data_IF_626594214797
#
_entry.id   IF_626594214797
#
_cell.length_a   1.000
_cell.length_b   1.000
_cell.length_c   1.000
_cell.angle_alpha   90.00
_cell.angle_beta   90.00
_cell.angle_gamma   90.00
#
_symmetry.space_group_name_H-M   'P 1'
#
loop_
_entity.id
_entity.type
_entity.pdbx_description
1 polymer ?
#
# COMPACT_ATOMS: atom_id res chain seq x y z
N UNK A 1 -8.04 14.30 8.82
CA UNK A 1 -7.26 13.17 9.43
C UNK A 1 -7.73 12.94 11.36
N UNK A 2 -7.57 14.34 11.33
CA UNK A 2 -8.28 14.52 12.79
C UNK A 2 -9.98 14.00 13.70
N UNK A 3 -10.72 13.65 12.39
CA UNK A 3 -11.73 12.97 12.98
C UNK A 3 -11.77 11.50 13.52
N UNK A 4 -10.39 10.59 12.14
CA UNK A 4 -10.44 9.27 12.41
C UNK A 4 -9.94 9.15 13.69
N UNK A 5 -8.75 10.34 14.11
CA UNK A 5 -7.91 10.03 15.34
C UNK A 5 -9.09 10.12 16.84
N UNK A 6 -9.80 10.33 16.46
CA UNK A 6 -10.86 10.05 17.36
C UNK A 6 -11.62 8.86 17.92
N UNK A 7 -11.62 7.80 16.73
CA UNK A 7 -11.80 6.79 16.63
C UNK A 7 -13.58 6.18 17.02
N UNK A 8 -14.07 6.87 16.68
CA UNK A 8 -15.49 7.11 16.89
C UNK A 8 -16.11 6.45 15.78
N UNK A 9 -17.40 5.70 15.94
CA UNK A 9 -17.79 5.02 15.01
C UNK A 9 -16.88 4.38 13.51
N UNK A 10 -15.77 3.73 13.60
CA UNK A 10 -15.13 3.68 12.19
C UNK A 10 -14.92 2.12 11.68
N UNK A 11 -15.50 1.69 12.49
CA UNK A 11 -15.51 -0.28 12.48
C UNK A 11 -16.18 -0.30 10.58
N UNK A 12 -17.23 0.11 10.70
CA UNK A 12 -18.21 -0.10 9.33
C UNK A 12 -17.61 0.52 7.95
N UNK A 13 -16.51 1.91 8.12
CA UNK A 13 -15.97 3.16 7.85
C UNK A 13 -14.81 1.76 7.10
N UNK A 14 -13.72 1.53 7.89
CA UNK A 14 -12.45 0.44 7.42
C UNK A 14 -13.50 -0.78 6.87
N UNK A 15 -13.78 -1.34 7.08
CA UNK A 15 -14.71 -2.41 6.10
C UNK A 15 -15.03 -1.84 4.96
N UNK A 16 -16.02 -1.22 4.77
CA UNK A 16 -16.14 -0.37 3.54
C UNK A 16 -15.25 0.09 2.90
N UNK A 17 -14.09 0.85 3.19
CA UNK A 17 -12.78 0.65 2.81
C UNK A 17 -11.76 -0.39 1.83
N UNK A 18 -11.97 -1.65 2.98
CA UNK A 18 -11.49 -2.92 2.57
C UNK A 18 -12.27 -3.43 1.13
N UNK A 19 -13.24 -3.02 1.06
CA UNK A 19 -14.39 -3.48 0.00
C UNK A 19 -13.53 -3.21 -1.10
N UNK A 20 -13.97 -1.51 -1.49
CA UNK A 20 -13.55 -0.98 -2.05
C UNK A 20 -12.10 -0.68 -2.80
N UNK A 21 -11.48 -1.04 -1.72
CA UNK A 21 -9.23 -1.27 -2.76
C UNK A 21 -9.73 -2.64 -3.06
N UNK A 22 -10.50 -3.51 -2.28
CA UNK A 22 -10.34 -5.04 -3.54
C UNK A 22 -10.85 -5.05 -4.76
N UNK A 23 -12.26 -4.38 -4.54
CA UNK A 23 -12.79 -3.75 -6.28
C UNK A 23 -11.81 -2.97 -7.34
N UNK A 24 -10.38 -2.15 -6.62
CA UNK A 24 -9.59 -1.34 -7.51
C UNK A 24 -10.30 -0.05 -8.11
N UNK A 25 -11.76 -0.04 -7.47
CA UNK A 25 -12.63 0.96 -8.66
C UNK A 25 -12.25 2.35 -7.03
N UNK A 26 -12.21 3.36 -7.96
CA UNK A 26 -12.63 4.35 -7.58
C UNK A 26 -13.69 5.12 -7.53
N UNK A 27 -14.36 5.77 -6.20
CA UNK A 27 -15.84 5.94 -6.58
C UNK A 27 -16.03 7.26 -6.58
N UNK A 28 -14.50 7.81 -6.32
CA UNK A 28 -14.68 9.76 -7.08
C UNK A 28 -14.20 9.67 -8.11
N UNK A 29 -13.77 9.34 -8.93
CA UNK A 29 -13.69 9.30 -10.19
C UNK A 29 -14.82 9.41 -11.49
N UNK A 30 -15.60 10.22 -11.25
CA UNK A 30 -16.66 10.03 -12.06
C UNK A 30 -16.58 10.70 -13.37
N UNK A 31 -15.87 12.03 -13.15
CA UNK A 31 -15.88 12.57 -14.42
C UNK A 31 -14.33 12.36 -15.19
N UNK A 32 -14.19 12.85 -16.69
CA UNK A 32 -13.13 12.40 -17.11
C UNK A 32 -12.52 13.72 -17.61
N UNK A 33 -12.11 14.44 -16.71
CA UNK A 33 -11.83 15.84 -16.55
C UNK A 33 -9.91 15.75 -16.41
N UNK A 34 -9.20 16.05 -17.30
CA UNK A 34 -7.85 16.88 -16.93
C UNK A 34 -7.17 17.76 -16.22
N UNK A 35 -6.32 17.72 -15.58
CA UNK A 35 -5.59 16.12 -15.68
C UNK A 35 -6.48 15.28 -14.13
N UNK A 36 -6.35 13.83 -14.26
CA UNK A 36 -7.14 13.24 -13.87
C UNK A 36 -6.50 13.61 -12.18
N UNK A 37 -7.30 12.96 -10.90
CA UNK A 37 -6.90 13.25 -9.64
C UNK A 37 -6.15 12.16 -9.14
N UNK A 38 -5.38 11.53 -8.12
CA UNK A 38 -5.03 9.91 -7.77
C UNK A 38 -6.01 9.53 -7.34
N UNK A 39 -6.07 8.29 -7.43
CA UNK A 39 -6.67 7.36 -7.07
C UNK A 39 -7.51 7.72 -5.73
N UNK A 40 -8.62 7.87 -5.26
CA UNK A 40 -9.40 8.50 -4.06
C UNK A 40 -8.97 7.41 -3.13
N UNK A 41 -9.17 6.61 -3.12
CA UNK A 41 -8.86 5.36 -2.15
C UNK A 41 -7.80 4.96 -1.53
N UNK A 42 -6.76 4.64 -2.54
CA UNK A 42 -5.13 4.60 -1.99
C UNK A 42 -5.05 6.15 -1.08
N UNK A 43 -5.09 7.04 -1.92
CA UNK A 43 -4.80 8.02 -0.88
C UNK A 43 -5.30 8.43 0.29
N UNK A 44 -6.68 8.22 0.39
CA UNK A 44 -6.93 8.12 1.58
C UNK A 44 -6.32 6.99 2.71
N UNK A 45 -6.00 5.95 1.79
CA UNK A 45 -5.43 4.67 2.88
C UNK A 45 -4.07 5.49 2.94
N UNK A 46 -3.50 5.74 2.37
CA UNK A 46 -1.69 6.73 2.80
C UNK A 46 -2.05 7.53 3.67
N UNK A 47 -3.01 8.37 3.75
CA UNK A 47 -3.30 9.34 4.91
C UNK A 47 -3.67 8.97 6.05
N UNK A 48 -4.53 7.60 6.14
CA UNK A 48 -4.46 6.57 7.29
C UNK A 48 -3.54 6.63 7.51
N UNK A 49 -2.35 5.78 7.19
CA UNK A 49 -1.06 5.23 7.58
C UNK A 49 -0.20 6.13 7.57
N UNK A 50 -0.16 7.34 7.65
CA UNK A 50 0.53 8.59 8.00
C UNK A 50 0.98 8.48 9.29
N UNK A 51 0.26 8.24 10.41
CA UNK A 51 0.46 8.06 11.35
C UNK A 51 -0.54 6.85 12.29
N UNK A 52 0.72 6.44 13.27
CA UNK A 52 0.00 5.32 14.05
C UNK A 52 -1.67 5.65 14.91
N UNK A 53 -1.76 6.79 15.58
CA UNK A 53 -2.75 7.32 15.67
C UNK A 53 -4.06 6.56 14.57
N UNK A 54 -3.98 7.64 13.55
CA UNK A 54 -5.16 6.81 12.45
C UNK A 54 -4.66 5.62 11.56
N UNK A 55 -3.46 4.98 11.67
CA UNK A 55 -3.32 3.51 11.55
C UNK A 55 -3.95 2.53 12.09
N UNK A 56 -4.28 2.92 13.96
CA UNK A 56 -4.89 1.95 14.74
C UNK A 56 -6.68 1.74 14.83
N UNK A 57 -7.20 2.18 13.65
CA UNK A 57 -8.36 2.04 13.39
C UNK A 57 -8.31 0.48 12.81
N UNK A 58 -8.02 0.30 12.23
CA UNK A 58 -7.80 -1.20 11.96
C UNK A 58 -7.35 -2.10 12.90
N UNK A 59 -8.53 -2.97 12.79
CA UNK A 59 -8.17 -4.01 13.72
C UNK A 59 -7.46 -4.80 12.84
N UNK A 60 -7.04 -5.73 13.51
CA UNK A 60 -5.33 -7.32 13.78
C UNK A 60 -6.38 -7.76 12.08
N UNK A 61 -7.45 -8.18 12.22
CA UNK A 61 -8.05 -8.92 11.05
C UNK A 61 -7.98 -8.53 9.91
N UNK A 62 -8.95 -7.28 9.79
CA UNK A 62 -8.30 -6.23 8.58
C UNK A 62 -7.43 -5.44 8.15
N UNK A 63 -6.45 -5.74 8.96
CA UNK A 63 -4.82 -5.32 9.02
C UNK A 63 -4.54 -6.44 8.05
N UNK A 64 -4.96 -7.99 8.01
CA UNK A 64 -4.26 -9.15 7.29
C UNK A 64 -5.00 -9.16 6.19
N UNK A 65 -6.18 -8.38 6.35
CA UNK A 65 -7.20 -8.67 4.63
C UNK A 65 -6.71 -7.61 3.96
N UNK A 66 -6.45 -6.66 4.50
CA UNK A 66 -5.78 -5.39 3.19
C UNK A 66 -4.09 -5.88 3.32
N UNK A 67 -3.93 -6.00 3.61
CA UNK A 67 -2.61 -6.57 3.48
C UNK A 67 -2.39 -7.52 2.43
N UNK A 68 -2.69 -8.77 2.04
CA UNK A 68 -3.38 -9.45 0.90
C UNK A 68 -3.81 -9.04 0.09
N UNK A 69 -5.18 -7.61 0.17
CA UNK A 69 -4.85 -6.75 -1.51
C UNK A 69 -3.80 -6.68 -1.75
N UNK A 70 -3.12 -5.76 -0.39
CA UNK A 70 -2.18 -4.85 -0.95
C UNK A 70 -0.76 -5.91 -1.94
N UNK A 71 -0.36 -7.12 -1.54
CA UNK A 71 0.35 -7.43 -2.43
C UNK A 71 -0.22 -8.67 -3.19
N UNK A 72 -0.90 -8.67 -3.54
CA UNK A 72 -1.83 -9.08 -4.84
C UNK A 72 -1.87 -7.79 -5.60
N UNK A 73 -2.02 -7.09 -5.72
CA UNK A 73 -2.36 -6.07 -6.52
C UNK A 73 -0.81 -5.21 -6.54
N UNK A 74 0.14 -5.53 -6.05
CA UNK A 74 1.27 -4.98 -6.29
C UNK A 74 2.21 -6.49 -7.65
N UNK A 75 1.42 -7.69 -6.94
CA UNK A 75 2.25 -8.78 -7.87
C UNK A 75 1.63 -9.02 -9.32
N UNK A 76 0.00 -8.48 -9.51
CA UNK A 76 -0.60 -8.52 -10.73
C UNK A 76 -0.28 -7.31 -11.93
N UNK A 77 -0.23 -6.38 -10.92
CA UNK A 77 0.20 -4.86 -11.95
C UNK A 77 1.58 -4.69 -12.30
N UNK A 78 1.10 -4.81 -14.02
CA UNK A 78 2.00 -5.13 -15.04
C UNK A 78 3.27 -3.43 -14.62
N UNK A 79 4.63 -3.74 -15.53
CA UNK A 79 5.63 -2.71 -15.24
C UNK A 79 4.81 -1.47 -16.00
N UNK A 80 4.97 -0.23 -15.47
CA UNK A 80 4.79 1.15 -16.04
C UNK A 80 3.08 1.46 -15.43
N UNK A 81 2.14 0.52 -14.83
CA UNK A 81 0.85 0.91 -14.56
C UNK A 81 1.52 2.04 -13.20
N UNK A 82 0.69 3.02 -13.29
CA UNK A 82 0.41 4.02 -12.52
C UNK A 82 0.15 3.73 -11.25
N UNK A 83 -0.69 3.41 -10.94
CA UNK A 83 -1.18 2.21 -9.66
C UNK A 83 -0.15 1.61 -8.91
N UNK A 84 0.62 0.67 -9.19
CA UNK A 84 2.06 0.41 -8.80
C UNK A 84 2.23 0.56 -7.43
N UNK A 85 2.94 2.07 -7.99
CA UNK A 85 3.47 3.53 -6.92
C UNK A 85 2.61 3.11 -6.06
N UNK A 86 1.34 3.61 -6.52
CA UNK A 86 0.41 4.02 -4.91
C UNK A 86 0.18 3.02 -4.09
N UNK A 87 0.08 1.35 -4.55
CA UNK A 87 0.13 0.46 -3.71
C UNK A 87 1.31 0.03 -3.05
N UNK A 88 2.71 0.08 -3.78
CA UNK A 88 4.02 0.10 -3.19
C UNK A 88 4.09 1.62 -2.15
N UNK A 89 3.69 2.64 -2.11
CA UNK A 89 3.68 3.50 -1.32
C UNK A 89 2.92 3.31 -0.08
N UNK A 90 1.28 2.65 -0.21
CA UNK A 90 0.85 2.05 0.91
C UNK A 90 1.03 0.76 1.94
N UNK A 91 2.13 0.40 1.22
CA UNK A 91 2.31 -0.87 2.06
C UNK A 91 3.96 -0.20 2.55
N UNK A 92 4.53 0.57 2.41
CA UNK A 92 5.61 1.69 3.00
C UNK A 92 5.21 2.20 3.94
N UNK A 93 4.04 2.56 4.33
CA UNK A 93 3.35 3.69 5.18
C UNK A 93 2.70 2.36 6.22
N UNK A 94 2.44 1.63 5.55
CA UNK A 94 1.57 0.33 6.43
C UNK A 94 3.11 -0.12 7.45
N UNK A 95 4.22 -0.69 6.84
CA UNK A 95 5.47 -1.33 7.34
C UNK A 95 5.97 -0.19 8.64
N UNK A 96 5.83 1.29 8.26
CA UNK A 96 6.24 2.60 9.20
C UNK A 96 5.14 2.47 10.35
N UNK A 97 3.74 2.37 10.17
CA UNK A 97 3.00 3.01 11.23
C UNK A 97 2.15 1.50 12.04
N UNK A 98 2.43 0.27 11.81
CA UNK A 98 1.90 -0.51 12.08
C UNK A 98 2.67 -1.63 12.62
N UNK A 99 2.86 -2.61 13.49
CA UNK A 99 3.49 -3.79 13.70
C UNK A 99 3.80 -5.06 12.84
N UNK A 100 3.61 -4.58 11.73
CA UNK A 100 4.05 -5.33 11.27
C UNK A 100 5.27 -6.30 10.54
N UNK A 101 6.18 -5.62 11.09
CA UNK A 101 7.80 -6.81 11.48
C UNK A 101 7.18 -7.91 12.25
N UNK A 102 6.34 -7.47 13.46
CA UNK A 102 6.22 -8.67 14.53
C UNK A 102 5.47 -10.11 14.19
N UNK A 103 4.06 -9.66 12.84
CA UNK A 103 3.22 -10.41 12.85
C UNK A 103 3.87 -11.23 11.20
N UNK A 104 4.35 -9.92 10.37
CA UNK A 104 5.13 -10.70 9.04
C UNK A 104 3.94 -11.46 7.95
N UNK A 105 3.31 -10.93 8.38
CA UNK A 105 2.14 -11.52 7.44
C UNK A 105 2.05 -11.32 5.35
N UNK A 106 2.10 -11.99 5.23
CA UNK A 106 2.71 -12.17 3.59
C UNK A 106 4.18 -12.06 3.34
N UNK A 107 4.80 -11.92 4.38
CA UNK A 107 5.83 -11.51 4.07
C UNK A 107 6.96 -11.75 3.39
N UNK A 108 7.06 -13.65 2.89
CA UNK A 108 7.99 -14.24 1.71
C UNK A 108 7.39 -13.89 0.30
N UNK A 109 6.05 -13.56 0.25
CA UNK A 109 5.70 -12.95 -1.10
C UNK A 109 6.37 -11.84 -1.15
N UNK A 110 5.53 -10.64 -0.15
CA UNK A 110 6.43 -9.42 -0.39
C UNK A 110 7.59 -9.43 -0.86
N UNK A 111 8.28 -9.82 -0.27
CA UNK A 111 9.91 -9.62 -0.56
C UNK A 111 10.29 -10.64 -1.84
N UNK A 112 9.43 -11.45 -2.28
CA UNK A 112 9.85 -12.19 -3.84
C UNK A 112 9.11 -11.07 -4.93
N UNK A 113 7.88 -10.62 -4.56
CA UNK A 113 7.46 -9.62 -5.36
C UNK A 113 8.60 -8.01 -5.32
N UNK A 114 8.85 -7.68 -4.24
CA UNK A 114 9.73 -6.54 -4.58
C UNK A 114 11.01 -6.70 -5.21
N UNK A 115 11.76 -8.27 -4.74
CA UNK A 115 12.83 -8.29 -5.90
C UNK A 115 12.61 -8.35 -7.41
N UNK A 116 11.50 -8.99 -7.86
CA UNK A 116 11.23 -9.29 -8.91
C UNK A 116 11.35 -7.75 -9.69
N UNK A 117 10.17 -6.49 -8.88
CA UNK A 117 10.16 -5.44 -9.85
C UNK A 117 11.45 -5.20 -9.54
N UNK A 118 12.77 -5.04 -8.40
CA UNK A 118 13.86 -3.83 -8.50
C UNK A 118 14.50 -4.55 -10.25
N UNK A 119 13.93 -6.11 -10.23
CA UNK A 119 14.83 -6.57 -11.59
C UNK A 119 14.49 -6.76 -12.96
N UNK A 120 13.44 -6.08 -13.07
CA UNK A 120 12.87 -5.27 -14.19
C UNK A 120 13.57 -4.49 -14.73
N UNK A 121 13.41 -4.69 -16.55
CA UNK A 121 14.45 -3.97 -17.15
C UNK A 121 14.17 -2.89 -18.02
N UNK A 122 12.96 -2.41 -17.63
CA UNK A 122 12.12 -1.69 -18.00
C UNK A 122 12.61 -0.14 -17.36
N UNK A 123 12.50 0.89 -18.85
CA UNK A 123 13.57 2.19 -17.87
C UNK A 123 12.23 3.42 -18.34
N UNK A 124 10.83 3.10 -18.71
CA UNK A 124 9.70 4.26 -18.25
C UNK A 124 10.05 4.66 -16.79
N UNK A 125 9.65 6.21 -16.84
CA UNK A 125 9.75 6.47 -15.55
C UNK A 125 8.97 6.17 -14.74
N UNK A 126 7.53 4.99 -14.97
CA UNK A 126 7.28 4.83 -13.72
C UNK A 126 7.50 3.51 -12.97
N UNK A 127 8.15 2.76 -13.33
CA UNK A 127 9.05 1.38 -13.18
C UNK A 127 10.48 2.06 -12.11
N UNK A 128 10.65 3.08 -12.83
CA UNK A 128 11.78 3.85 -12.10
C UNK A 128 11.57 3.92 -10.61
N UNK A 129 10.03 5.14 -10.59
CA UNK A 129 9.84 5.09 -8.98
C UNK A 129 9.40 4.22 -8.39
N UNK A 130 8.91 3.41 -9.43
CA UNK A 130 8.81 2.06 -8.55
C UNK A 130 10.08 1.11 -7.47
N UNK A 131 10.70 0.96 -8.46
CA UNK A 131 12.03 0.65 -7.52
C UNK A 131 13.13 1.59 -6.44
N UNK A 132 12.48 3.10 -6.82
CA UNK A 132 13.46 4.31 -5.80
C UNK A 132 12.05 3.97 -4.63
N UNK A 133 11.12 3.71 -4.71
CA UNK A 133 10.28 3.57 -3.48
C UNK A 133 10.32 2.20 -2.76
N UNK A 134 11.08 0.93 -3.44
CA UNK A 134 11.62 -0.36 -2.90
C UNK A 134 12.69 0.06 -1.86
N UNK A 135 13.93 0.62 -2.70
CA UNK A 135 15.26 1.11 -2.20
C UNK A 135 14.82 1.74 -1.10
N UNK A 136 13.74 2.61 -0.76
CA UNK A 136 13.81 3.20 0.18
C UNK A 136 12.82 2.39 1.39
N UNK A 137 12.21 1.16 0.96
CA UNK A 137 11.73 0.26 1.84
C UNK A 137 12.75 -0.23 2.89
N UNK A 138 13.82 -0.90 1.83
CA UNK A 138 14.54 -1.62 2.27
C UNK A 138 15.81 -0.87 3.04
N UNK A 139 16.01 0.42 2.94
CA UNK A 139 17.06 1.51 3.50
C UNK A 139 16.28 1.46 5.12
N UNK A 140 15.23 2.10 5.13
CA UNK A 140 13.85 2.18 6.36
C UNK A 140 14.36 0.51 7.28
N UNK A 141 13.80 -0.20 6.62
CA UNK A 141 13.62 -1.43 6.90
C UNK A 141 14.26 -2.47 6.26
N UNK A 142 15.41 -2.77 6.79
CA UNK A 142 16.19 -3.55 6.37
C UNK A 142 15.90 -5.05 6.64
N UNK A 143 15.43 -5.71 7.50
CA UNK A 143 14.25 -6.74 8.09
C UNK A 143 13.64 -7.60 6.63
N UNK A 144 13.15 -6.41 5.49
CA UNK A 144 12.21 -6.75 4.19
C UNK A 144 13.21 -6.95 3.27
N UNK A 145 14.78 -6.58 3.27
CA UNK A 145 15.54 -6.75 2.08
C UNK A 145 15.68 -8.33 2.04
N UNK A 146 15.76 -9.17 0.96
CA UNK A 146 16.03 -10.40 0.91
C UNK A 146 17.86 -10.87 1.97
N UNK A 147 17.37 -11.61 2.85
CA UNK A 147 18.76 -11.50 3.11
C UNK A 147 20.06 -12.19 2.41
N UNK A 148 21.11 -11.48 2.29
CA UNK A 148 22.01 -12.16 1.42
C UNK A 148 22.50 -13.66 2.00
N UNK A 149 21.79 -14.31 1.60
CA UNK A 149 21.98 -16.18 2.07
C UNK A 149 23.16 -16.59 1.21
#
# INVERSE_FOLDING_TARGET
MTTISKHSNVKTFTEKLLLLLNRGDDPVCIFKHQPQPPHSVLKFLQDIFASKDTASIFYHTDMMVLIDILVRQIADLSPGDKLRMEYLSLMHAIIRSTPYLQHQHRLSDLQGILQRILGEEEEEQQCQMDKLIILEIYKEFPEISPGTS
#
